data_IF_674489059769
#
_entry.id   IF_674489059769
#
_cell.length_a   1.000
_cell.length_b   1.000
_cell.length_c   1.000
_cell.angle_alpha   90.00
_cell.angle_beta   90.00
_cell.angle_gamma   90.00
#
_symmetry.space_group_name_H-M   'P 1'
#
loop_
_entity.id
_entity.type
_entity.pdbx_description
1 polymer ?
#
# COMPACT_ATOMS: atom_id res chain seq x y z
N UNK A 1 9.75 9.75 25.53
CA UNK A 1 9.66 8.21 25.11
C UNK A 1 9.26 8.57 23.20
N UNK A 2 9.68 7.75 22.66
CA UNK A 2 9.26 7.66 21.72
C UNK A 2 8.00 7.06 20.91
N UNK A 3 7.24 8.10 20.48
CA UNK A 3 6.01 7.26 20.06
C UNK A 3 6.34 6.33 18.72
N UNK A 4 5.77 4.71 19.17
CA UNK A 4 5.75 4.13 17.97
C UNK A 4 5.15 4.50 16.52
N UNK A 5 5.49 4.52 15.63
CA UNK A 5 4.50 4.88 14.48
C UNK A 5 4.15 3.34 14.15
N UNK A 6 2.94 3.78 13.84
CA UNK A 6 1.94 3.02 12.67
C UNK A 6 2.05 3.00 11.99
N UNK A 7 2.61 2.13 10.86
CA UNK A 7 2.54 1.45 9.56
C UNK A 7 1.07 2.06 8.76
N UNK A 8 1.44 3.49 7.92
CA UNK A 8 0.06 3.38 7.13
C UNK A 8 0.18 2.27 6.18
N UNK A 9 -1.25 2.72 5.32
CA UNK A 9 -1.74 1.69 4.23
C UNK A 9 -0.46 1.88 3.38
N UNK A 10 0.03 3.05 2.88
CA UNK A 10 0.45 3.43 1.71
C UNK A 10 1.85 2.43 1.95
N UNK A 11 2.13 2.83 3.07
CA UNK A 11 3.75 2.26 3.34
C UNK A 11 3.87 0.84 3.25
N UNK A 12 2.88 -0.05 4.12
CA UNK A 12 2.76 -1.82 3.84
C UNK A 12 2.73 -1.77 2.15
N UNK A 13 1.77 -0.75 1.22
CA UNK A 13 1.73 -1.14 0.02
C UNK A 13 2.76 -0.96 -0.26
N UNK A 14 3.40 -0.22 0.12
CA UNK A 14 4.87 0.28 -1.10
C UNK A 14 6.22 -0.88 -0.72
N UNK A 15 6.14 -1.41 0.79
CA UNK A 15 6.74 -2.47 0.86
C UNK A 15 6.31 -3.57 -0.25
N UNK A 16 5.36 -4.07 -0.03
CA UNK A 16 4.29 -5.29 -0.67
C UNK A 16 5.29 -5.08 -2.07
N UNK A 17 5.14 -4.25 -2.93
CA UNK A 17 5.36 -3.63 -4.27
C UNK A 17 6.76 -4.21 -4.59
N UNK A 18 7.65 -3.50 -3.51
CA UNK A 18 8.74 -3.78 -3.70
C UNK A 18 9.41 -4.91 -3.44
N UNK A 19 9.22 -5.50 -2.88
CA UNK A 19 8.88 -7.03 -2.59
C UNK A 19 8.59 -8.05 -3.73
N UNK A 20 7.43 -7.08 -4.56
CA UNK A 20 7.47 -8.14 -6.05
C UNK A 20 8.08 -7.59 -7.01
N UNK A 21 9.17 -7.08 -6.57
CA UNK A 21 9.89 -5.68 -7.61
C UNK A 21 9.24 -5.04 -8.70
N UNK A 22 8.35 -4.40 -8.23
CA UNK A 22 7.28 -3.57 -9.09
C UNK A 22 7.92 -2.09 -9.35
N UNK A 23 7.92 -1.87 -10.21
CA UNK A 23 8.12 -0.22 -9.80
C UNK A 23 6.52 0.75 -10.14
N UNK A 24 6.47 1.86 -9.96
CA UNK A 24 5.15 2.61 -9.68
C UNK A 24 4.68 2.68 -11.41
N UNK A 25 5.43 2.71 -12.26
CA UNK A 25 4.89 2.79 -13.60
C UNK A 25 4.38 1.38 -13.54
N UNK A 26 5.11 0.61 -13.51
CA UNK A 26 4.54 -0.96 -13.74
C UNK A 26 3.18 -1.09 -13.00
N UNK A 27 2.62 -0.33 -12.07
CA UNK A 27 1.81 -0.64 -11.02
C UNK A 27 0.59 0.26 -11.73
N UNK A 28 1.11 1.11 -11.88
CA UNK A 28 -0.27 2.42 -12.32
C UNK A 28 -0.72 2.08 -13.94
N UNK A 29 -2.05 2.62 -13.72
CA UNK A 29 -3.03 2.50 -14.62
C UNK A 29 -3.91 3.39 -15.12
N UNK A 30 -5.01 3.23 -15.80
CA UNK A 30 -6.07 4.39 -15.70
C UNK A 30 -6.96 4.57 -14.13
N UNK A 31 -6.93 3.89 -13.63
CA UNK A 31 -7.62 3.81 -12.44
C UNK A 31 -6.31 5.06 -11.67
N UNK A 32 -5.59 4.51 -11.29
CA UNK A 32 -4.26 5.03 -10.11
C UNK A 32 -3.07 5.43 -11.36
N UNK A 33 -3.15 6.60 -10.90
CA UNK A 33 -1.66 7.75 -11.78
C UNK A 33 -0.13 7.22 -11.16
N UNK A 34 0.55 7.21 -11.70
CA UNK A 34 1.89 7.39 -11.06
C UNK A 34 1.78 8.28 -10.25
N UNK A 35 1.50 9.72 -9.90
CA UNK A 35 1.16 10.27 -8.70
C UNK A 35 0.33 10.45 -7.51
N UNK A 36 -0.43 9.43 -7.70
CA UNK A 36 -1.23 9.63 -6.75
C UNK A 36 -0.74 8.52 -6.18
N UNK A 37 -0.34 7.28 -6.50
CA UNK A 37 0.48 6.01 -6.14
C UNK A 37 1.44 6.55 -4.95
N UNK A 38 2.09 7.22 -5.63
CA UNK A 38 3.29 7.59 -4.63
C UNK A 38 2.97 8.81 -3.48
N UNK A 39 2.16 9.59 -3.79
CA UNK A 39 1.40 10.10 -2.59
C UNK A 39 0.73 9.20 -1.93
N UNK A 40 -0.10 8.31 -2.18
CA UNK A 40 -0.67 7.65 -1.24
C UNK A 40 0.38 6.60 -0.33
N UNK A 41 1.54 5.85 -1.04
CA UNK A 41 2.64 5.34 -0.43
C UNK A 41 3.74 6.04 0.73
N UNK A 42 3.42 7.49 0.27
CA UNK A 42 4.28 8.61 1.32
C UNK A 42 3.17 8.84 2.52
N UNK A 43 2.12 8.49 2.82
CA UNK A 43 1.01 8.29 3.72
C UNK A 43 0.39 10.59 3.15
N UNK A 44 0.57 10.91 2.10
CA UNK A 44 -0.43 12.21 2.25
C UNK A 44 -1.54 11.90 1.09
N UNK A 45 -1.85 10.95 1.17
CA UNK A 45 -2.88 11.00 0.18
C UNK A 45 -4.26 9.83 0.93
N UNK A 46 -5.33 9.73 0.75
CA UNK A 46 -5.83 8.45 1.62
C UNK A 46 -6.80 7.94 0.37
N UNK A 47 -6.99 6.79 0.57
CA UNK A 47 -7.23 5.92 -0.62
C UNK A 47 -8.61 5.42 -0.39
N UNK A 48 -9.67 5.22 -1.37
CA UNK A 48 -10.58 4.65 -1.35
C UNK A 48 -10.75 3.06 -1.43
N UNK A 49 -11.55 2.17 -0.30
CA UNK A 49 -11.33 1.07 -0.57
C UNK A 49 -11.18 0.55 -2.05
N UNK A 50 -12.23 0.59 -2.89
CA UNK A 50 -12.29 0.54 -4.42
C UNK A 50 -10.84 0.39 -5.01
N UNK A 51 -9.94 1.65 -4.69
CA UNK A 51 -8.22 2.14 -5.34
C UNK A 51 -7.60 1.12 -4.88
N UNK A 52 -7.64 0.86 -3.66
CA UNK A 52 -6.90 0.04 -2.52
C UNK A 52 -7.01 -1.15 -3.20
N UNK A 53 -8.14 -1.78 -3.53
CA UNK A 53 -8.34 -3.91 -4.21
C UNK A 53 -7.76 -3.30 -5.18
N UNK A 54 -8.19 -2.17 -6.11
CA UNK A 54 -7.48 -2.14 -7.56
C UNK A 54 -6.04 -2.38 -7.58
N UNK A 55 -5.03 -1.38 -6.78
CA UNK A 55 -4.08 -1.43 -6.62
C UNK A 55 -3.39 -2.81 -6.33
N UNK A 56 -4.23 -3.65 -4.93
CA UNK A 56 -3.69 -5.06 -4.88
C UNK A 56 -3.54 -6.10 -5.63
N UNK A 57 -4.76 -6.14 -6.23
CA UNK A 57 -4.57 -6.59 -7.32
C UNK A 57 -3.76 -6.70 -8.87
N UNK A 58 -3.19 -5.21 -8.96
CA UNK A 58 -2.54 -5.25 -9.49
C UNK A 58 -0.71 -5.58 -9.20
N UNK A 59 -0.92 -6.17 -8.29
CA UNK A 59 0.57 -6.54 -7.48
C UNK A 59 0.38 -8.16 -7.07
N UNK A 60 -0.66 -8.42 -7.33
CA UNK A 60 -1.28 -10.00 -7.05
C UNK A 60 -1.49 -10.22 -5.18
N UNK A 61 -1.71 -9.84 -4.63
CA UNK A 61 -1.87 -9.65 -3.35
C UNK A 61 -3.41 -9.63 -3.26
N UNK A 62 -3.66 -10.26 -2.05
CA UNK A 62 -5.18 -10.27 -2.07
C UNK A 62 -5.66 -9.17 -0.03
N UNK A 63 -6.77 -9.20 -0.26
CA UNK A 63 -7.11 -8.02 0.76
C UNK A 63 -6.82 -8.31 2.08
N UNK A 64 -7.02 -9.83 2.34
CA UNK A 64 -6.61 -10.37 3.36
C UNK A 64 -5.14 -10.31 3.53
N UNK A 65 -4.58 -11.20 2.56
CA UNK A 65 -2.91 -10.62 2.85
C UNK A 65 -2.38 -9.60 3.70
N UNK A 66 -3.03 -8.37 2.92
CA UNK A 66 -2.63 -6.54 2.83
C UNK A 66 -3.45 -6.85 4.51
N UNK A 67 -4.38 -6.86 4.69
CA UNK A 67 -4.83 -6.49 6.06
C UNK A 67 -3.98 -7.37 7.20
N UNK A 68 -3.32 -8.34 7.03
CA UNK A 68 -2.58 -9.41 7.79
C UNK A 68 -1.49 -9.08 7.94
N UNK A 69 -0.61 -8.42 6.66
CA UNK A 69 0.56 -7.56 6.89
C UNK A 69 0.74 -6.36 7.73
N UNK A 70 -0.24 -5.69 6.98
CA UNK A 70 -0.61 -4.19 8.00
C UNK A 70 -0.89 -4.49 9.23
N UNK A 71 -1.63 -5.22 9.51
CA UNK A 71 -1.80 -5.75 11.35
C UNK A 71 -0.47 -6.25 11.96
N UNK A 72 0.33 -7.17 11.03
CA UNK A 72 1.36 -7.39 11.78
C UNK A 72 2.77 -5.96 12.00
N UNK A 73 2.62 -5.39 11.21
CA UNK A 73 3.63 -4.65 11.12
C UNK A 73 3.01 -2.96 12.18
N UNK A 74 2.01 -2.93 12.51
CA UNK A 74 1.35 -1.85 13.32
C UNK A 74 1.19 -2.16 14.45
N UNK A 75 1.79 -4.14 15.34
CA UNK A 75 1.58 -4.32 16.38
C UNK A 75 0.50 -4.76 16.92
N UNK A 76 -0.48 -5.02 16.00
CA UNK A 76 -1.87 -5.02 16.68
C UNK A 76 -2.02 -6.08 16.84
N UNK A 77 -1.20 -7.79 16.60
CA UNK A 77 -1.50 -9.01 16.95
C UNK A 77 -1.45 -9.29 17.76
#
# INVERSE_FOLDING_TARGET
MVEKTKATDGAVFRQLRHNHQLTLAQVADDHNSIAFISKFEQGKSNISFSRLTHLLHRINISVEEFVFIRDLQSGVV
#
